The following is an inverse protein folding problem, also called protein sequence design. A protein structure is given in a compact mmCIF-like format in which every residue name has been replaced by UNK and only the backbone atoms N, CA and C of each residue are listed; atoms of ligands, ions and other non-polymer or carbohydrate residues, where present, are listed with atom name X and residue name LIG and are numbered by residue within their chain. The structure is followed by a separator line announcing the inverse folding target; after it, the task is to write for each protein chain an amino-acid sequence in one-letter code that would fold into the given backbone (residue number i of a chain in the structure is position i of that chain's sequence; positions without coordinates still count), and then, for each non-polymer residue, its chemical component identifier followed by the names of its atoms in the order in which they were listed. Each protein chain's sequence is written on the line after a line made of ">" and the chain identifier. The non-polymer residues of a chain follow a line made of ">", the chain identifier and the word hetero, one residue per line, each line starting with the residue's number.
data_IF_207534868630
#
_entry.id   IF_207534868630
#
_cell.length_a   1.000
_cell.length_b   1.000
_cell.length_c   1.000
_cell.angle_alpha   90.00
_cell.angle_beta   90.00
_cell.angle_gamma   90.00
#
_symmetry.space_group_name_H-M   'P 1'
#
loop_
_entity.id
_entity.type
_entity.pdbx_description
1 polymer ?
#
# COMPACT_ATOMS: atom_id res chain seq x y z
N UNK A 1 51.25 24.32 25.82
CA UNK A 1 50.14 23.24 26.72
C UNK A 1 49.74 22.24 25.37
N UNK A 2 49.91 20.75 25.63
CA UNK A 2 48.72 19.85 24.81
C UNK A 2 48.54 19.62 23.29
N UNK A 3 48.74 18.63 23.07
CA UNK A 3 49.35 18.05 21.83
C UNK A 3 47.78 17.04 21.05
N UNK A 4 47.15 16.88 19.44
CA UNK A 4 47.72 15.45 19.34
C UNK A 4 46.77 15.16 18.51
N UNK A 5 47.89 14.90 17.10
CA UNK A 5 47.59 13.18 16.09
C UNK A 5 46.25 13.71 14.95
N UNK A 6 46.83 13.57 14.01
CA UNK A 6 46.30 12.06 13.02
C UNK A 6 45.34 11.75 12.55
N UNK A 7 45.27 12.12 11.13
CA UNK A 7 44.75 11.47 9.79
C UNK A 7 43.47 10.39 9.71
N UNK A 8 42.52 10.03 9.31
CA UNK A 8 42.16 9.61 8.07
C UNK A 8 40.70 9.60 7.30
N UNK A 9 40.70 9.81 5.65
CA UNK A 9 39.74 9.07 4.92
C UNK A 9 38.34 9.03 5.60
N UNK A 10 37.30 9.55 4.05
CA UNK A 10 37.67 9.23 2.95
C UNK A 10 36.37 10.21 2.10
N UNK A 11 36.59 11.78 1.55
CA UNK A 11 35.67 12.39 1.28
C UNK A 11 35.49 11.73 -0.35
N UNK A 12 34.18 10.87 -0.76
CA UNK A 12 34.14 11.01 -1.97
C UNK A 12 33.23 11.90 -2.64
N UNK A 13 33.93 12.31 -3.21
CA UNK A 13 33.30 14.13 -3.75
C UNK A 13 32.18 12.96 -5.08
N UNK A 14 30.86 13.43 -5.31
CA UNK A 14 30.19 13.63 -6.20
C UNK A 14 29.67 14.35 -6.46
N UNK A 15 30.18 14.95 -7.73
CA UNK A 15 29.15 16.09 -8.56
C UNK A 15 28.42 15.74 -9.68
N UNK A 16 27.67 16.00 -9.66
CA UNK A 16 26.54 16.17 -10.62
C UNK A 16 25.09 17.01 -10.58
N UNK A 17 24.63 18.41 -11.16
CA UNK A 17 23.39 18.14 -12.12
C UNK A 17 22.35 18.40 -11.68
N UNK A 18 21.86 19.51 -11.25
CA UNK A 18 20.78 20.01 -11.79
C UNK A 18 20.28 19.51 -12.47
N UNK A 19 18.93 18.35 -12.90
CA UNK A 19 18.12 17.85 -13.87
C UNK A 19 17.01 17.66 -13.68
N UNK A 20 15.94 18.62 -14.13
CA UNK A 20 14.70 18.33 -14.14
C UNK A 20 14.30 17.18 -15.35
N UNK A 21 14.20 15.92 -14.39
CA UNK A 21 13.31 14.63 -15.05
C UNK A 21 11.91 15.18 -14.78
N UNK A 22 11.35 15.77 -15.90
CA UNK A 22 10.43 14.88 -17.04
C UNK A 22 9.42 13.85 -16.54
N UNK A 23 8.59 14.52 -16.47
CA UNK A 23 6.79 14.32 -16.05
C UNK A 23 7.09 13.40 -17.22
N UNK A 24 6.72 12.27 -17.45
CA UNK A 24 6.88 11.14 -18.49
C UNK A 24 4.90 10.96 -18.46
N UNK A 25 4.34 12.02 -19.28
CA UNK A 25 3.32 11.40 -19.68
C UNK A 25 2.89 10.07 -19.33
N UNK A 26 1.60 10.38 -19.12
CA UNK A 26 0.35 9.43 -18.74
C UNK A 26 -0.41 9.04 -19.90
N UNK A 27 0.09 7.71 -20.69
CA UNK A 27 -0.90 7.40 -21.83
C UNK A 27 -2.15 6.78 -21.24
N UNK A 28 -2.99 7.49 -21.26
CA UNK A 28 -4.65 7.15 -20.99
C UNK A 28 -5.17 6.30 -21.92
N UNK A 29 -4.90 5.03 -22.02
CA UNK A 29 -5.82 4.22 -22.84
C UNK A 29 -7.15 4.13 -22.47
N UNK A 30 -7.88 5.39 -23.14
CA UNK A 30 -9.36 5.54 -23.14
C UNK A 30 -10.46 4.47 -24.07
N UNK A 31 -10.45 3.29 -23.30
CA UNK A 31 -11.13 2.10 -24.32
C UNK A 31 -12.90 2.36 -24.41
N UNK A 32 -12.82 2.70 -25.33
CA UNK A 32 -14.33 3.30 -26.05
C UNK A 32 -15.53 2.14 -25.61
N UNK A 33 -16.79 2.84 -24.93
CA UNK A 33 -18.01 2.55 -24.24
C UNK A 33 -18.64 1.29 -25.40
N UNK A 34 -18.66 -0.22 -25.67
CA UNK A 34 -19.38 -0.93 -25.99
C UNK A 34 -20.79 -1.52 -25.11
N UNK A 35 -22.21 -0.83 -24.63
CA UNK A 35 -22.54 -1.45 -24.21
C UNK A 35 -22.79 -2.44 -24.00
N UNK A 36 -22.98 -3.48 -22.39
CA UNK A 36 -23.73 -4.32 -21.99
C UNK A 36 -23.69 -4.73 -20.58
N UNK A 37 -24.42 -4.47 -19.68
CA UNK A 37 -24.68 -4.93 -18.40
C UNK A 37 -23.54 -5.88 -18.03
N UNK A 38 -22.34 -5.66 -17.56
CA UNK A 38 -21.75 -6.61 -16.52
C UNK A 38 -20.62 -5.24 -15.81
N UNK A 39 -20.49 -5.83 -14.23
CA UNK A 39 -19.78 -5.40 -13.37
C UNK A 39 -18.38 -5.71 -13.65
N UNK A 40 -17.63 -4.15 -14.32
CA UNK A 40 -16.23 -4.34 -15.05
C UNK A 40 -15.74 -4.15 -14.04
N UNK A 41 -14.70 -5.13 -13.17
CA UNK A 41 -13.66 -5.45 -12.29
C UNK A 41 -12.27 -4.42 -13.18
N UNK A 42 -12.33 -3.17 -13.00
CA UNK A 42 -10.67 -2.60 -13.74
C UNK A 42 -9.40 -3.49 -13.33
N UNK A 43 -8.88 -4.20 -13.55
CA UNK A 43 -7.86 -4.19 -13.21
C UNK A 43 -6.78 -3.68 -13.67
N UNK A 44 -5.65 -2.82 -13.24
CA UNK A 44 -4.84 -1.47 -13.49
C UNK A 44 -3.65 -2.76 -13.09
N UNK A 45 -2.67 -2.46 -13.69
CA UNK A 45 -1.17 -2.92 -13.51
C UNK A 45 -0.57 -1.84 -13.18
N UNK A 46 0.11 -1.33 -12.18
CA UNK A 46 1.31 -0.63 -11.73
C UNK A 46 2.58 -1.15 -11.34
N UNK A 47 3.23 -0.53 -12.34
CA UNK A 47 4.88 -1.36 -12.22
C UNK A 47 5.48 -0.49 -11.43
N UNK A 48 5.98 -0.21 -10.18
CA UNK A 48 6.66 0.43 -9.40
C UNK A 48 8.33 0.71 -9.83
N UNK A 49 8.98 1.77 -9.82
CA UNK A 49 10.20 1.66 -10.29
C UNK A 49 11.42 1.06 -9.50
N UNK A 50 11.08 -0.26 -8.84
CA UNK A 50 11.67 -1.05 -8.24
C UNK A 50 11.12 -2.76 -8.71
N UNK A 51 11.14 -2.86 -9.68
CA UNK A 51 10.96 -4.50 -10.10
C UNK A 51 9.71 -5.69 -9.83
N UNK A 52 8.86 -4.92 -8.70
CA UNK A 52 8.07 -5.41 -7.79
C UNK A 52 6.43 -5.32 -8.52
N UNK A 53 5.93 -6.26 -9.11
CA UNK A 53 4.39 -5.73 -10.00
C UNK A 53 3.43 -6.35 -8.73
N UNK A 54 3.02 -5.16 -8.75
CA UNK A 54 1.52 -5.09 -8.15
C UNK A 54 0.50 -5.14 -9.01
N UNK A 55 -0.48 -6.60 -8.64
CA UNK A 55 -1.51 -6.31 -9.03
C UNK A 55 -3.02 -5.54 -8.05
N UNK A 56 -3.75 -4.92 -8.39
CA UNK A 56 -3.85 -3.82 -8.21
C UNK A 56 -5.80 -3.78 -8.86
N UNK A 57 -6.70 -3.62 -7.57
CA UNK A 57 -7.68 -3.95 -7.89
C UNK A 57 -9.08 -2.46 -6.65
N UNK A 58 -9.24 -1.42 -7.87
CA UNK A 58 -10.16 -0.61 -7.01
C UNK A 58 -11.44 -1.14 -6.61
N UNK A 59 -12.13 -0.73 -5.56
CA UNK A 59 -13.26 -0.63 -5.35
C UNK A 59 -14.07 0.24 -5.33
N UNK A 60 -15.29 0.62 -6.63
CA UNK A 60 -15.80 1.61 -7.47
C UNK A 60 -16.85 2.38 -6.73
N UNK A 61 -17.52 1.87 -5.83
CA UNK A 61 -18.47 2.38 -5.07
C UNK A 61 -17.96 2.09 -3.19
N UNK A 62 -18.43 3.04 -2.95
CA UNK A 62 -18.60 3.10 -1.33
C UNK A 62 -17.71 4.81 -0.47
N UNK A 63 -17.59 4.53 0.75
CA UNK A 63 -16.72 6.08 0.72
C UNK A 63 -15.56 6.37 0.38
N UNK A 64 -15.46 7.40 0.13
CA UNK A 64 -13.90 8.28 -0.45
C UNK A 64 -13.51 8.66 0.50
N UNK A 65 -12.30 7.99 0.77
CA UNK A 65 -11.15 8.99 2.33
C UNK A 65 -9.70 8.23 1.84
N UNK A 66 -9.08 9.08 2.61
CA UNK A 66 -7.73 9.06 2.29
C UNK A 66 -7.10 7.87 4.26
N UNK A 67 -6.86 6.73 3.87
CA UNK A 67 -6.18 5.95 4.72
C UNK A 67 -4.77 6.02 5.07
N UNK A 68 -4.05 6.51 4.34
CA UNK A 68 -2.48 6.42 3.85
C UNK A 68 -1.72 6.67 5.83
N UNK A 69 -2.16 7.45 6.51
CA UNK A 69 -1.78 7.86 7.61
C UNK A 69 -1.58 6.07 8.66
N UNK A 70 -2.99 5.44 8.84
CA UNK A 70 -2.56 4.03 9.31
C UNK A 70 -1.77 2.68 8.69
N UNK A 71 -1.60 2.71 7.70
CA UNK A 71 -0.77 2.36 6.32
C UNK A 71 0.14 1.38 7.48
N UNK A 72 1.52 2.50 7.79
CA UNK A 72 2.46 2.02 8.68
C UNK A 72 2.14 1.48 10.25
N UNK A 73 1.26 1.90 10.69
CA UNK A 73 0.84 1.25 11.75
C UNK A 73 0.05 -0.24 11.77
N UNK A 74 -0.87 -0.35 10.70
CA UNK A 74 -0.87 -1.62 10.00
C UNK A 74 0.05 -2.58 10.12
N UNK A 75 0.74 -2.24 9.23
CA UNK A 75 2.01 -3.37 8.38
C UNK A 75 2.54 -3.32 9.68
N UNK A 76 3.14 -2.43 10.36
CA UNK A 76 3.80 -2.64 11.97
C UNK A 76 3.47 -3.62 12.65
N UNK A 77 1.95 -3.55 13.11
CA UNK A 77 1.46 -4.47 13.92
C UNK A 77 1.22 -6.25 13.60
N UNK A 78 1.12 -6.37 12.44
CA UNK A 78 1.04 -7.55 11.70
C UNK A 78 2.68 -8.24 11.83
N UNK A 79 3.41 -7.78 11.35
CA UNK A 79 4.43 -7.58 11.43
C UNK A 79 5.62 -9.39 12.61
N UNK A 80 5.77 -10.19 11.84
CA UNK A 80 6.31 -11.24 12.77
C UNK A 80 5.27 -12.16 13.05
N UNK A 81 3.28 -11.50 12.90
CA UNK A 81 2.32 -12.84 13.01
C UNK A 81 1.74 -13.20 11.71
N UNK A 82 2.56 -14.91 12.76
CA UNK A 82 2.02 -16.10 11.36
C UNK A 82 0.59 -15.85 11.32
N UNK A 83 0.06 -15.75 10.20
CA UNK A 83 -1.52 -15.77 9.99
C UNK A 83 -1.73 -17.26 8.99
N UNK A 84 -2.68 -17.95 9.35
CA UNK A 84 -2.99 -18.76 8.81
C UNK A 84 -3.78 -19.41 7.37
N UNK A 85 -3.34 -20.46 6.62
CA UNK A 85 -4.01 -20.71 5.51
C UNK A 85 -5.40 -19.91 5.38
N UNK A 86 -5.76 -19.07 4.06
CA UNK A 86 -7.42 -18.28 4.19
C UNK A 86 -7.84 -17.85 5.12
N UNK A 87 -6.99 -17.04 6.56
CA UNK A 87 -7.12 -16.51 7.53
C UNK A 87 -6.75 -15.01 7.16
N UNK A 88 -7.63 -14.20 8.07
CA UNK A 88 -7.38 -12.82 7.80
C UNK A 88 -7.14 -12.10 9.49
N UNK A 89 -5.76 -11.18 9.37
CA UNK A 89 -5.80 -10.48 10.56
C UNK A 89 -6.39 -9.12 10.04
N UNK A 90 -7.02 -8.46 10.47
CA UNK A 90 -7.77 -6.68 10.39
C UNK A 90 -7.57 -5.54 11.58
N UNK A 91 -7.48 -4.84 11.16
CA UNK A 91 -7.53 -3.67 12.01
C UNK A 91 -8.20 -2.59 11.38
N UNK A 92 -9.49 -1.79 12.21
CA UNK A 92 -10.13 -0.72 11.76
C UNK A 92 -9.65 0.45 12.53
N UNK A 93 -9.47 1.60 11.66
CA UNK A 93 -9.03 2.83 12.60
C UNK A 93 -9.77 3.94 12.31
N UNK A 94 -9.83 4.47 13.23
CA UNK A 94 -11.44 5.99 13.43
C UNK A 94 -10.38 6.67 12.79
N UNK A 95 -11.21 7.83 12.15
CA UNK A 95 -10.41 9.03 11.41
C UNK A 95 -11.73 10.09 12.22
N UNK A 96 -11.33 11.28 12.16
CA UNK A 96 -11.88 12.37 12.32
C UNK A 96 -13.30 12.31 11.28
N UNK A 97 -14.15 13.33 12.19
CA UNK A 97 -15.33 12.86 10.39
C UNK A 97 -16.40 12.14 10.56
N UNK A 98 -16.49 11.24 11.59
CA UNK A 98 -17.44 10.10 11.30
C UNK A 98 -17.00 8.84 10.35
N UNK A 99 -15.43 8.79 10.05
CA UNK A 99 -15.02 7.99 8.91
C UNK A 99 -13.80 7.36 9.85
N UNK A 100 -14.03 5.90 9.21
CA UNK A 100 -13.02 4.60 9.62
C UNK A 100 -12.50 4.21 8.32
N UNK A 101 -11.53 3.64 8.53
CA UNK A 101 -10.00 2.98 7.68
C UNK A 101 -10.04 1.19 8.47
N UNK A 102 -10.57 0.78 7.25
CA UNK A 102 -10.83 -0.79 7.44
C UNK A 102 -9.34 -1.75 6.61
N UNK A 103 -8.67 -2.12 7.76
CA UNK A 103 -6.90 -2.52 6.88
C UNK A 103 -6.93 -3.98 6.77
N UNK A 104 -6.97 -4.36 6.33
CA UNK A 104 -6.94 -6.54 6.52
C UNK A 104 -5.32 -6.86 5.66
N UNK A 105 -5.23 -7.69 5.97
CA UNK A 105 -4.25 -8.86 5.52
C UNK A 105 -4.90 -10.51 4.89
N UNK A 106 -5.13 -11.04 3.77
CA UNK A 106 -5.65 -12.14 4.01
C UNK A 106 -4.29 -12.97 3.54
N UNK A 107 -4.25 -14.49 3.85
CA UNK A 107 -2.98 -15.35 3.67
C UNK A 107 -3.88 -16.12 2.34
N UNK A 108 -3.42 -16.41 1.64
CA UNK A 108 -4.56 -17.02 0.25
C UNK A 108 -3.27 -18.62 0.40
N UNK A 109 -2.65 -18.63 1.20
CA UNK A 109 -1.82 -19.96 0.94
C UNK A 109 -1.56 -20.70 2.35
N UNK A 110 -0.14 -20.87 2.41
CA UNK A 110 0.68 -21.92 3.60
C UNK A 110 0.19 -20.73 4.26
N UNK A 111 0.29 -20.96 5.92
CA UNK A 111 0.76 -20.30 7.24
C UNK A 111 2.12 -19.75 7.25
N UNK A 112 2.41 -18.28 7.03
CA UNK A 112 3.35 -17.41 7.30
C UNK A 112 3.53 -16.20 7.84
N UNK A 113 4.00 -15.36 8.11
CA UNK A 113 4.14 -13.97 8.36
C UNK A 113 4.22 -13.07 6.89
N UNK A 114 3.22 -11.87 6.97
CA UNK A 114 3.26 -10.93 5.84
C UNK A 114 4.35 -10.22 5.63
N UNK A 115 5.20 -10.30 4.45
CA UNK A 115 6.27 -9.32 4.23
C UNK A 115 5.70 -8.45 4.23
N UNK A 116 6.53 -7.30 5.42
CA UNK A 116 6.35 -5.57 5.88
C UNK A 116 6.15 -4.86 4.42
N UNK A 117 7.93 -4.90 4.20
CA UNK A 117 7.60 -4.24 2.89
C UNK A 117 6.63 -4.31 1.67
N UNK A 118 5.99 -5.85 1.37
CA UNK A 118 4.68 -6.09 0.66
C UNK A 118 3.76 -5.39 1.47
N UNK A 119 3.48 -5.05 2.79
CA UNK A 119 2.06 -4.71 2.78
C UNK A 119 2.00 -3.33 2.98
N UNK A 120 3.56 -2.76 2.97
CA UNK A 120 3.55 -1.12 2.56
C UNK A 120 3.23 -0.65 1.29
N UNK A 121 3.77 -1.91 0.01
CA UNK A 121 3.78 -0.98 -1.27
C UNK A 121 2.61 -1.49 -1.44
N UNK A 122 2.05 -2.70 -1.40
CA UNK A 122 0.27 -3.01 -1.56
C UNK A 122 -0.89 -2.05 -1.15
N UNK A 123 -0.75 -1.32 0.36
CA UNK A 123 -1.81 -0.56 0.58
C UNK A 123 -1.32 0.58 0.16
N UNK A 124 0.24 1.51 0.25
CA UNK A 124 0.23 2.29 -0.35
C UNK A 124 0.01 2.71 -1.73
N UNK A 125 -0.11 1.61 -2.64
CA UNK A 125 -0.67 1.95 -3.96
C UNK A 125 -1.88 1.63 -4.21
N UNK A 126 -2.67 1.35 -3.30
CA UNK A 126 -4.20 1.33 -3.52
C UNK A 126 -4.54 2.42 -2.62
N UNK A 127 -3.95 3.14 -1.81
CA UNK A 127 -4.38 4.73 -1.28
C UNK A 127 -3.91 5.41 -2.31
N UNK A 128 -3.20 5.51 -3.12
CA UNK A 128 -2.49 6.68 -3.52
C UNK A 128 -3.29 6.32 -5.42
N UNK A 129 -3.90 5.41 -5.75
CA UNK A 129 -4.69 4.73 -6.95
C UNK A 129 -6.32 4.96 -6.61
N UNK A 130 -6.77 4.25 -5.51
CA UNK A 130 -7.96 4.41 -5.29
C UNK A 130 -9.25 5.03 -4.28
N UNK A 131 -9.61 5.97 -4.52
CA UNK A 131 -10.09 6.86 -3.72
C UNK A 131 -11.11 6.46 -3.32
N UNK A 132 -11.80 5.08 -2.94
CA UNK A 132 -12.34 4.39 -2.48
C UNK A 132 -11.96 3.28 -1.69
N UNK A 133 -10.70 3.41 -2.07
CA UNK A 133 -9.83 1.79 -1.35
C UNK A 133 -10.33 0.94 -2.18
N UNK A 134 -9.69 0.15 -1.84
CA UNK A 134 -8.89 -1.63 -3.11
C UNK A 134 -8.47 -2.62 -2.21
N UNK A 135 -7.90 -3.44 -3.00
CA UNK A 135 -7.30 -4.60 -2.79
C UNK A 135 -6.25 -4.59 -3.65
N UNK A 136 -5.05 -5.04 -3.31
CA UNK A 136 -3.50 -5.64 -3.72
C UNK A 136 -2.76 -6.24 -3.37
N UNK A 137 -1.84 -7.25 -4.14
CA UNK A 137 -1.11 -8.54 -4.03
C UNK A 137 0.43 -7.88 -4.74
N UNK A 138 1.13 -8.02 -3.56
CA UNK A 138 2.79 -7.65 -4.60
C UNK A 138 3.21 -8.94 -4.74
N UNK A 139 3.64 -9.60 -6.30
CA UNK A 139 3.90 -10.37 -7.10
C UNK A 139 5.21 -11.07 -5.63
N UNK A 140 5.34 -12.40 -5.83
CA UNK A 140 6.41 -13.32 -4.94
C UNK A 140 5.97 -13.25 -3.47
N UNK A 141 4.11 -13.07 -3.45
CA UNK A 141 3.70 -13.11 -2.28
C UNK A 141 2.53 -13.51 -2.25
N UNK A 142 1.90 -13.91 -0.80
CA UNK A 142 0.50 -15.00 -1.13
C UNK A 142 -0.46 -14.17 -0.30
N UNK A 143 -0.15 -12.97 -0.06
CA UNK A 143 -0.75 -11.97 0.96
C UNK A 143 -1.34 -10.82 0.02
N UNK A 144 -2.89 -11.31 -0.03
CA UNK A 144 -3.96 -9.79 -0.26
C UNK A 144 -3.95 -9.08 0.80
N UNK A 145 -3.58 -7.25 0.74
CA UNK A 145 -3.82 -6.64 1.23
C UNK A 145 -5.18 -5.55 0.81
N UNK A 146 -5.59 -5.21 1.62
CA UNK A 146 -7.15 -4.54 0.99
C UNK A 146 -7.32 -3.03 2.20
N UNK A 147 -7.22 -2.25 1.78
CA UNK A 147 -7.83 -0.72 2.63
C UNK A 147 -8.85 -0.51 1.81
N UNK A 148 -10.31 0.03 3.14
CA UNK A 148 -11.46 0.06 2.89
C UNK A 148 -11.78 1.26 3.23
N UNK A 149 -11.52 2.55 2.93
CA UNK A 149 -12.23 3.85 3.80
C UNK A 149 -14.29 3.20 4.22
N UNK A 150 -14.54 3.64 5.35
CA UNK A 150 -16.06 3.84 5.47
C UNK A 150 -16.75 4.81 6.28
N UNK A 151 -17.82 4.30 6.34
CA UNK A 151 -18.44 5.36 7.15
C UNK A 151 -18.71 4.92 9.10
N UNK A 152 -18.68 5.95 9.55
CA UNK A 152 -19.03 5.60 10.78
C UNK A 152 -17.65 5.05 11.73
N UNK A 153 -17.76 4.84 13.18
CA UNK A 153 -16.37 4.24 13.65
C UNK A 153 -16.58 3.32 14.14
N UNK A 154 -15.45 2.34 14.26
CA UNK A 154 -14.85 1.13 14.63
C UNK A 154 -15.72 0.72 16.12
N UNK A 155 -15.95 -0.26 16.07
CA UNK A 155 -16.73 -1.02 17.01
C UNK A 155 -16.04 -0.58 18.30
N UNK A 156 -15.92 -0.50 19.54
CA UNK A 156 -15.62 -0.10 20.83
C UNK A 156 -15.17 -1.79 20.89
N UNK A 157 -13.89 -1.91 21.68
CA UNK A 157 -13.54 -3.71 22.14
C UNK A 157 -14.39 -4.05 22.84
N UNK A 158 -14.92 -5.07 22.90
CA UNK A 158 -16.36 -5.86 23.66
C UNK A 158 -15.27 -6.50 24.69
N UNK A 159 -15.13 -6.17 26.23
CA UNK A 159 -14.69 -6.50 27.20
C UNK A 159 -14.96 -7.77 27.57
#
# INVERSE_FOLDING_TARGET
>A
MSALFVARSSGVSISNSLHLAQFHKLDFIMITFGSLLSAVVLSMVVRPSLGQSVSLSCITTGTSGDCSDFISSFCSSIQGTTIGQLNTISQCFNRANGTRCDLFALNQNTALAPPQAACLTALQTVSAVCGQGGQAVVAGTTFQFTLDPNLGECAPPTS
#
